data_IF_649043460883
#
_entry.id   IF_649043460883
#
_cell.length_a   1.000
_cell.length_b   1.000
_cell.length_c   1.000
_cell.angle_alpha   90.00
_cell.angle_beta   90.00
_cell.angle_gamma   90.00
#
_symmetry.space_group_name_H-M   'P 1'
#
loop_
_entity.id
_entity.type
_entity.pdbx_description
1 polymer ?
#
# COMPACT_ATOMS: atom_id res chain seq x y z
N UNK A 1 -4.49 -13.99 -12.53
CA UNK A 1 -4.05 -13.56 -11.11
C UNK A 1 -4.69 -13.77 -10.50
N UNK A 2 -4.37 -14.08 -8.82
CA UNK A 2 -5.41 -14.27 -7.73
C UNK A 2 -5.16 -12.86 -6.79
N UNK A 3 -6.05 -13.02 -5.51
CA UNK A 3 -6.08 -11.84 -4.67
C UNK A 3 -4.60 -12.10 -3.79
N UNK A 4 -4.55 -13.36 -3.20
CA UNK A 4 -2.98 -13.27 -2.64
C UNK A 4 -2.19 -12.77 -3.39
N UNK A 5 -1.94 -13.28 -4.87
CA UNK A 5 -0.41 -12.86 -5.64
C UNK A 5 -0.43 -11.25 -5.55
N UNK A 6 -1.58 -10.57 -5.64
CA UNK A 6 -1.45 -8.67 -5.68
C UNK A 6 -1.19 -8.52 -4.08
N UNK A 7 -1.79 -9.29 -3.08
CA UNK A 7 -1.06 -8.70 -1.78
C UNK A 7 0.21 -9.07 -1.29
N UNK A 8 0.61 -10.17 -1.60
CA UNK A 8 2.18 -10.77 -1.49
C UNK A 8 2.90 -9.08 -2.09
N UNK A 9 2.74 -8.69 -3.89
CA UNK A 9 3.20 -7.95 -4.56
C UNK A 9 2.82 -6.84 -3.70
N UNK A 10 1.86 -6.09 -3.28
CA UNK A 10 1.45 -4.89 -2.37
C UNK A 10 2.51 -5.10 -1.15
N UNK A 11 2.74 -6.23 -0.18
CA UNK A 11 3.46 -6.29 0.28
C UNK A 11 5.03 -6.09 0.29
N UNK A 12 5.48 -5.82 -0.67
CA UNK A 12 6.74 -5.79 -1.34
C UNK A 12 6.81 -4.41 -1.64
N UNK A 13 6.14 -3.48 -1.58
CA UNK A 13 5.88 -2.03 -1.20
C UNK A 13 5.48 -1.86 0.31
N UNK A 14 7.11 -1.14 0.41
CA UNK A 14 7.36 -0.64 1.69
C UNK A 14 6.98 0.66 1.46
N UNK A 15 6.38 1.21 3.05
CA UNK A 15 5.93 2.44 3.29
C UNK A 15 7.68 3.25 3.31
N UNK A 16 7.45 4.70 2.58
CA UNK A 16 8.83 5.15 2.73
C UNK A 16 8.30 5.99 4.25
N UNK A 17 9.78 6.09 4.93
CA UNK A 17 9.87 6.30 6.20
C UNK A 17 9.49 5.16 7.48
N UNK A 18 9.17 4.24 6.84
CA UNK A 18 8.92 3.45 7.77
C UNK A 18 9.39 1.74 6.99
N UNK A 19 9.63 0.45 8.02
CA UNK A 19 10.13 -1.07 7.93
C UNK A 19 8.90 -1.60 7.26
N UNK A 20 7.28 -1.03 7.36
CA UNK A 20 6.37 -1.97 6.73
C UNK A 20 6.03 -1.45 5.84
N UNK A 21 5.48 -3.33 4.99
CA UNK A 21 4.63 -2.55 4.18
C UNK A 21 3.45 -1.66 3.73
N UNK A 22 2.82 -1.39 2.69
CA UNK A 22 1.32 -0.67 2.36
C UNK A 22 0.29 -1.37 3.22
N UNK A 23 0.93 -2.92 2.76
CA UNK A 23 -0.05 -4.03 3.03
C UNK A 23 -0.49 -3.84 4.66
N UNK A 24 0.83 -4.37 5.15
CA UNK A 24 0.65 -3.94 7.32
C UNK A 24 0.20 -3.13 7.88
N UNK A 25 0.33 -2.00 7.23
CA UNK A 25 -0.02 -0.42 7.38
C UNK A 25 -1.78 -0.63 7.70
N UNK A 26 -2.11 -1.61 6.53
CA UNK A 26 -3.67 -1.70 6.74
C UNK A 26 -4.46 -0.68 5.55
N UNK A 27 -3.34 0.03 4.45
CA UNK A 27 -3.65 1.10 3.79
C UNK A 27 -4.29 1.03 2.65
N UNK A 28 -4.12 -0.12 2.41
CA UNK A 28 -5.09 -1.14 1.45
C UNK A 28 -6.65 -1.27 2.10
N UNK A 29 -7.63 -0.23 1.09
CA UNK A 29 -8.59 -0.08 1.84
C UNK A 29 -9.58 -0.90 0.73
N UNK A 30 -8.92 -1.48 -0.35
CA UNK A 30 -10.32 -1.99 -1.65
C UNK A 30 -8.81 -2.79 -2.83
N UNK A 31 -9.10 -3.96 -2.87
CA UNK A 31 -8.51 -4.59 -4.20
C UNK A 31 -9.63 -5.72 -5.08
N UNK A 32 -9.87 -4.92 -6.03
CA UNK A 32 -10.93 -5.26 -6.96
C UNK A 32 -9.63 -5.79 -8.15
N UNK A 33 -9.97 -7.17 -8.41
CA UNK A 33 -9.72 -8.09 -9.46
C UNK A 33 -11.40 -8.05 -10.77
N UNK A 34 -10.46 -7.59 -11.79
CA UNK A 34 -11.20 -8.16 -13.35
C UNK A 34 -10.25 -8.57 -14.10
N UNK A 35 -10.53 -9.30 -14.95
CA UNK A 35 -10.12 -10.32 -16.09
C UNK A 35 -8.74 -10.27 -16.15
N UNK A 36 -8.46 -8.84 -16.92
CA UNK A 36 -7.04 -8.46 -16.99
C UNK A 36 -6.61 -7.23 -16.88
N UNK A 37 -7.33 -6.42 -15.69
CA UNK A 37 -7.14 -5.68 -14.96
C UNK A 37 -7.00 -5.34 -13.00
N UNK A 38 -5.83 -5.10 -12.60
CA UNK A 38 -6.25 -5.19 -11.34
C UNK A 38 -6.14 -3.74 -10.80
N UNK A 39 -7.36 -3.35 -10.03
CA UNK A 39 -7.92 -2.14 -9.56
C UNK A 39 -7.72 -1.89 -7.32
N UNK A 40 -6.74 -1.37 -6.87
CA UNK A 40 -6.40 -1.26 -5.90
C UNK A 40 -6.51 0.49 -4.94
N UNK A 41 -7.81 0.09 -4.54
CA UNK A 41 -8.06 1.66 -3.47
C UNK A 41 -6.97 1.59 -2.06
N UNK A 42 -6.18 2.25 -2.46
CA UNK A 42 -5.58 2.54 -0.69
C UNK A 42 -5.52 4.13 -0.40
N UNK A 43 -6.27 4.15 0.74
CA UNK A 43 -6.57 5.13 1.74
C UNK A 43 -4.96 5.62 2.44
N UNK A 44 -4.15 6.15 2.29
CA UNK A 44 -3.20 7.01 3.49
C UNK A 44 -3.76 7.99 3.82
N UNK A 45 -4.10 7.44 4.70
CA UNK A 45 -4.47 8.35 6.53
C UNK A 45 -2.98 9.77 6.40
N UNK A 46 -2.56 10.38 5.77
CA UNK A 46 -1.50 11.48 5.80
C UNK A 46 -1.49 12.28 7.40
N UNK A 47 -2.20 11.75 8.58
CA UNK A 47 -2.07 11.97 9.77
C UNK A 47 -0.66 11.39 9.54
N UNK A 48 0.32 10.69 9.29
CA UNK A 48 1.47 10.44 9.15
C UNK A 48 2.22 11.87 9.10
N UNK A 49 2.06 12.56 10.23
CA UNK A 49 2.89 13.73 9.71
C UNK A 49 4.36 13.80 9.35
N UNK A 50 5.02 12.21 9.47
CA UNK A 50 6.39 11.82 9.05
C UNK A 50 6.85 12.17 7.93
N UNK A 51 5.83 12.30 6.66
CA UNK A 51 6.65 13.12 5.70
C UNK A 51 6.86 13.90 5.39
N UNK A 52 6.98 14.85 6.36
CA UNK A 52 7.79 16.39 6.45
C UNK A 52 8.86 16.62 6.22
N UNK A 53 10.19 14.96 7.13
CA UNK A 53 11.33 15.74 7.34
C UNK A 53 11.99 15.03 6.31
N UNK A 54 12.06 15.14 5.04
CA UNK A 54 13.62 15.21 4.29
C UNK A 54 13.90 16.31 3.65
N UNK A 55 13.70 17.62 4.26
CA UNK A 55 14.63 18.58 3.91
C UNK A 55 15.11 19.22 5.41
N UNK A 56 16.45 18.21 5.36
CA UNK A 56 17.58 18.90 6.14
C UNK A 56 18.77 18.99 5.39
#
# INVERSE_FOLDING_TARGET
>A
MNKEQVLEALKNVTYPGFTKSIVDFGFVKDVAINDKSVRIIVDITSSADEVKMQII
#
